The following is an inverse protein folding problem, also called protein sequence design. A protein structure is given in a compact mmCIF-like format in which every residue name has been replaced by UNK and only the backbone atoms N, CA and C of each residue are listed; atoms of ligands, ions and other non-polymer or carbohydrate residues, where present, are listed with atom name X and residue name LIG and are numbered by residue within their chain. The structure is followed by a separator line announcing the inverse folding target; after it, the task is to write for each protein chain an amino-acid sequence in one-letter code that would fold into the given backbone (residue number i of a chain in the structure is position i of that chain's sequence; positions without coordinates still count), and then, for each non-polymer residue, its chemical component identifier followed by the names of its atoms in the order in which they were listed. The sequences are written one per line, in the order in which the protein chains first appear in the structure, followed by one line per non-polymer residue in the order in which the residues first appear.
data_IF_536007756446
#
_entry.id   IF_536007756446
#
_cell.length_a   1.000
_cell.length_b   1.000
_cell.length_c   1.000
_cell.angle_alpha   90.00
_cell.angle_beta   90.00
_cell.angle_gamma   90.00
#
_symmetry.space_group_name_H-M   'P 1'
#
loop_
_entity.id
_entity.type
_entity.pdbx_description
1 polymer ?
#
# COMPACT_ATOMS: atom_id res chain seq x y z
N UNK A 1 -11.31 6.16 29.22
CA UNK A 1 -13.12 6.05 28.62
C UNK A 1 -12.37 5.85 26.94
N UNK A 2 -12.75 4.60 26.47
CA UNK A 2 -12.85 4.63 24.88
C UNK A 2 -13.34 5.17 23.69
N UNK A 3 -13.89 6.28 23.96
CA UNK A 3 -15.01 6.65 23.02
C UNK A 3 -14.71 5.65 22.26
N UNK A 4 -16.18 4.89 22.47
CA UNK A 4 -16.94 3.69 21.24
C UNK A 4 -17.27 4.68 20.33
N UNK A 5 -16.77 4.88 18.48
CA UNK A 5 -17.19 5.54 17.83
C UNK A 5 -18.88 4.70 17.39
N UNK A 6 -19.86 4.92 17.60
CA UNK A 6 -20.71 4.33 17.36
C UNK A 6 -21.38 4.07 15.33
N UNK A 7 -21.63 2.72 15.18
CA UNK A 7 -21.09 2.62 13.76
C UNK A 7 -22.15 3.07 13.15
N UNK A 8 -21.78 3.80 11.65
CA UNK A 8 -22.47 4.98 11.11
C UNK A 8 -23.96 3.68 10.69
N UNK A 9 -25.42 4.38 10.44
CA UNK A 9 -26.34 4.09 9.98
C UNK A 9 -26.37 3.40 8.86
N UNK A 10 -26.98 2.53 8.06
CA UNK A 10 -26.69 2.47 6.34
C UNK A 10 -27.25 3.23 5.84
N UNK A 11 -28.18 4.28 6.47
CA UNK A 11 -29.00 5.39 5.79
C UNK A 11 -27.89 6.79 5.30
N UNK A 12 -26.76 6.75 6.01
CA UNK A 12 -25.71 7.36 6.07
C UNK A 12 -24.35 7.32 5.34
N UNK A 13 -24.47 6.26 4.48
CA UNK A 13 -23.04 5.66 4.03
C UNK A 13 -23.66 6.33 2.01
N UNK A 14 -22.29 6.58 2.10
CA UNK A 14 -22.20 7.30 0.60
C UNK A 14 -22.91 6.36 -0.20
N UNK A 15 -23.88 6.66 -0.99
CA UNK A 15 -24.21 5.83 -1.70
C UNK A 15 -23.50 5.30 -3.34
N UNK A 16 -22.77 6.02 -3.62
CA UNK A 16 -21.38 5.48 -4.43
C UNK A 16 -20.72 4.29 -4.01
N UNK A 17 -20.10 4.57 -2.65
CA UNK A 17 -19.52 3.44 -2.15
C UNK A 17 -20.36 1.82 -1.70
N UNK A 18 -21.55 1.90 -1.35
CA UNK A 18 -22.08 1.62 -1.17
C UNK A 18 -23.07 0.44 -2.58
N UNK A 19 -23.14 1.30 -3.46
CA UNK A 19 -23.58 0.64 -4.83
C UNK A 19 -22.06 -0.32 -5.57
N UNK A 20 -21.03 0.55 -4.79
CA UNK A 20 -19.77 -0.11 -5.97
C UNK A 20 -19.61 -1.31 -5.17
N UNK A 21 -19.20 -1.61 -3.89
CA UNK A 21 -19.16 -2.69 -3.56
C UNK A 21 -20.24 -3.91 -3.90
N UNK A 22 -21.62 -3.53 -3.51
CA UNK A 22 -22.61 -4.01 -4.12
C UNK A 22 -22.36 -4.91 -5.53
N UNK A 23 -22.23 -4.08 -6.58
CA UNK A 23 -21.44 -4.59 -7.90
C UNK A 23 -20.87 -5.53 -7.78
N UNK A 24 -19.30 -5.40 -6.73
CA UNK A 24 -18.23 -6.25 -7.16
C UNK A 24 -18.84 -7.74 -6.27
N UNK A 25 -19.37 -7.74 -5.55
CA UNK A 25 -19.94 -8.78 -4.73
C UNK A 25 -21.16 -9.92 -5.47
N UNK A 26 -21.79 -8.80 -6.36
CA UNK A 26 -22.94 -9.34 -7.02
C UNK A 26 -21.86 -9.92 -8.25
N UNK A 27 -20.91 -9.44 -9.28
CA UNK A 27 -20.10 -9.85 -9.83
C UNK A 27 -19.30 -11.26 -9.42
N UNK A 28 -18.60 -11.03 -8.45
CA UNK A 28 -17.98 -12.34 -7.88
C UNK A 28 -18.94 -13.01 -7.36
N UNK A 29 -20.16 -13.41 -7.11
CA UNK A 29 -20.91 -14.51 -6.82
C UNK A 29 -21.40 -15.17 -7.93
N UNK A 30 -21.63 -13.96 -9.32
CA UNK A 30 -21.72 -14.97 -10.82
C UNK A 30 -20.19 -16.10 -11.70
N UNK A 31 -19.48 -15.21 -10.78
CA UNK A 31 -18.01 -15.76 -11.46
C UNK A 31 -17.25 -16.08 -10.38
N UNK A 32 -17.02 -16.77 -9.31
CA UNK A 32 -16.12 -16.34 -8.00
C UNK A 32 -14.95 -17.47 -8.21
N UNK A 33 -14.98 -17.94 -9.66
CA UNK A 33 -13.59 -18.66 -10.18
C UNK A 33 -13.45 -18.39 -11.47
N UNK A 34 -12.41 -17.13 -11.52
CA UNK A 34 -11.78 -16.44 -13.04
C UNK A 34 -10.79 -17.20 -13.27
N UNK A 35 -10.12 -18.11 -14.76
CA UNK A 35 -9.20 -18.89 -15.30
C UNK A 35 -7.77 -17.84 -15.49
N UNK A 36 -6.89 -18.51 -14.99
CA UNK A 36 -5.47 -17.70 -15.70
C UNK A 36 -5.54 -16.68 -16.65
N UNK A 37 -6.00 -17.02 -17.88
CA UNK A 37 -5.81 -15.77 -18.73
C UNK A 37 -6.70 -14.58 -18.63
N UNK A 38 -7.47 -14.76 -18.04
CA UNK A 38 -8.71 -13.57 -17.57
C UNK A 38 -7.83 -12.80 -16.18
N UNK A 39 -7.36 -13.48 -15.50
CA UNK A 39 -6.06 -12.76 -13.95
C UNK A 39 -5.31 -12.20 -14.72
N UNK A 40 -4.43 -12.86 -15.58
CA UNK A 40 -3.42 -12.84 -16.68
C UNK A 40 -3.82 -11.10 -17.34
N UNK A 41 -5.07 -10.98 -17.92
CA UNK A 41 -5.29 -9.86 -18.46
C UNK A 41 -5.53 -8.40 -17.62
N UNK A 42 -6.36 -8.89 -16.41
CA UNK A 42 -6.33 -7.70 -15.10
C UNK A 42 -4.90 -7.28 -15.22
N UNK A 43 -3.85 -8.27 -14.91
CA UNK A 43 -2.53 -7.70 -14.30
C UNK A 43 -2.13 -7.18 -15.20
N UNK A 44 -1.94 -7.53 -16.83
CA UNK A 44 -1.87 -6.68 -17.85
C UNK A 44 -2.44 -5.24 -18.00
N UNK A 45 -3.85 -4.79 -17.69
CA UNK A 45 -4.08 -4.11 -17.91
C UNK A 45 -3.57 -2.86 -16.78
N UNK A 46 -3.15 -3.75 -15.46
CA UNK A 46 -2.73 -3.02 -14.08
C UNK A 46 -1.11 -2.41 -14.43
N UNK A 47 -0.56 -3.18 -15.36
CA UNK A 47 0.52 -2.81 -15.51
C UNK A 47 0.96 -1.65 -16.76
N UNK A 48 -0.62 -1.39 -17.88
CA UNK A 48 -0.73 -0.24 -18.62
C UNK A 48 -0.57 0.78 -18.05
N UNK A 49 -1.70 0.40 -16.76
CA UNK A 49 -2.13 1.33 -16.18
C UNK A 49 -1.26 2.21 -15.51
N UNK A 50 -0.14 1.78 -15.11
CA UNK A 50 1.19 2.28 -14.20
C UNK A 50 2.15 3.11 -15.54
N UNK A 51 2.29 1.79 -16.57
CA UNK A 51 3.92 2.08 -17.74
C UNK A 51 3.12 3.26 -18.49
N UNK A 52 1.68 3.20 -18.82
CA UNK A 52 1.38 4.21 -19.94
C UNK A 52 0.78 5.48 -19.59
N UNK A 53 1.33 6.21 -18.37
CA UNK A 53 0.52 7.14 -17.46
C UNK A 53 2.41 7.82 -16.33
N UNK A 54 3.09 7.39 -16.03
CA UNK A 54 4.38 7.57 -15.75
C UNK A 54 4.24 9.10 -15.01
N UNK A 55 4.49 9.81 -16.26
CA UNK A 55 4.54 11.12 -16.13
C UNK A 55 3.61 11.77 -15.60
N UNK A 56 1.79 11.63 -15.76
CA UNK A 56 1.45 12.21 -15.38
C UNK A 56 1.08 11.84 -13.68
N UNK A 57 1.46 10.64 -13.12
CA UNK A 57 1.41 9.99 -11.88
C UNK A 57 2.86 10.81 -11.22
N UNK A 58 4.03 10.78 -11.62
CA UNK A 58 5.17 11.89 -11.17
C UNK A 58 4.00 13.09 -11.04
N UNK A 59 3.88 14.21 -11.94
CA UNK A 59 3.07 15.64 -11.73
C UNK A 59 2.55 15.54 -10.64
N UNK A 60 1.20 14.49 -10.65
CA UNK A 60 0.45 14.93 -9.63
C UNK A 60 0.73 14.51 -8.36
N UNK A 61 1.51 13.41 -8.09
CA UNK A 61 2.19 13.47 -6.54
C UNK A 61 3.24 14.44 -6.09
N UNK A 62 4.09 15.02 -7.51
CA UNK A 62 4.84 15.83 -6.72
C UNK A 62 3.67 17.54 -6.44
N UNK A 63 2.73 17.55 -6.81
CA UNK A 63 1.30 18.54 -6.87
C UNK A 63 1.16 18.44 -5.71
N UNK A 64 0.18 17.01 -5.21
CA UNK A 64 0.30 16.72 -3.94
C UNK A 64 1.66 17.20 -2.53
N UNK A 65 2.40 17.00 -2.73
CA UNK A 65 3.86 16.87 -2.01
C UNK A 65 3.85 18.45 -2.35
N UNK A 66 3.68 19.42 -3.29
CA UNK A 66 4.10 20.63 -2.95
C UNK A 66 5.62 20.73 -3.08
N UNK A 67 6.24 19.14 -3.72
CA UNK A 67 7.74 19.36 -4.41
C UNK A 67 8.46 17.53 -4.08
N UNK A 68 8.34 16.48 -4.87
CA UNK A 68 8.29 15.71 -4.45
C UNK A 68 9.45 14.94 -6.02
N UNK A 69 10.68 14.63 -6.02
CA UNK A 69 11.33 14.68 -7.09
C UNK A 69 10.83 13.49 -7.55
N UNK A 70 10.86 13.74 -9.03
CA UNK A 70 9.72 12.66 -10.25
C UNK A 70 11.07 11.18 -10.15
N UNK A 71 12.38 11.35 -9.91
CA UNK A 71 13.03 10.18 -9.41
C UNK A 71 12.58 9.52 -8.18
N UNK A 72 12.10 10.13 -6.85
CA UNK A 72 11.84 9.42 -5.95
C UNK A 72 10.70 8.63 -6.51
N UNK A 73 10.02 8.94 -6.97
CA UNK A 73 8.31 8.52 -7.50
C UNK A 73 8.72 7.26 -8.15
N UNK A 74 9.89 7.24 -9.25
CA UNK A 74 10.25 6.35 -9.64
C UNK A 74 10.81 5.39 -9.26
N UNK A 75 11.40 5.48 -8.71
CA UNK A 75 12.56 4.34 -7.60
C UNK A 75 11.68 4.04 -6.44
N UNK A 76 10.38 4.64 -6.14
CA UNK A 76 9.87 4.73 -4.82
C UNK A 76 8.25 3.70 -4.95
N UNK A 77 7.55 3.93 -6.35
CA UNK A 77 6.58 3.80 -6.96
C UNK A 77 6.42 3.24 -8.15
N UNK A 78 6.46 3.64 -8.76
CA UNK A 78 6.44 3.30 -10.23
C UNK A 78 7.20 1.15 -10.83
N UNK A 79 8.95 1.94 -10.46
CA UNK A 79 9.30 0.73 -10.18
C UNK A 79 9.04 -0.39 -9.23
N UNK A 80 9.06 -0.31 -8.16
CA UNK A 80 8.53 -1.85 -7.35
C UNK A 80 6.70 -1.68 -7.80
N UNK A 81 6.39 -0.93 -8.69
CA UNK A 81 4.51 -1.53 -8.55
C UNK A 81 5.07 -2.24 -9.95
N UNK A 82 5.78 -1.57 -10.96
CA UNK A 82 5.95 -3.00 -11.89
C UNK A 82 6.42 -4.16 -12.14
N UNK A 83 7.64 -4.15 -10.96
CA UNK A 83 8.58 -4.80 -10.26
C UNK A 83 7.58 -6.24 -10.34
N UNK A 84 6.33 -5.97 -9.20
CA UNK A 84 5.61 -6.42 -8.24
C UNK A 84 4.28 -7.60 -9.45
N UNK A 85 3.51 -6.08 -10.20
CA UNK A 85 2.70 -6.44 -11.63
C UNK A 85 3.85 -7.91 -12.13
N UNK A 86 4.83 -7.81 -12.47
CA UNK A 86 5.62 -8.54 -13.71
C UNK A 86 6.05 -9.80 -12.99
N UNK A 87 6.15 -9.80 -11.53
CA UNK A 87 6.36 -10.99 -10.50
C UNK A 87 4.85 -12.10 -11.00
N UNK A 88 3.77 -11.46 -10.06
CA UNK A 88 2.74 -11.79 -10.64
C UNK A 88 2.43 -12.54 -11.68
N UNK A 89 3.03 -11.77 -12.79
CA UNK A 89 2.57 -12.46 -14.47
C UNK A 89 3.28 -13.65 -14.73
N UNK A 90 4.72 -13.65 -13.83
CA UNK A 90 5.42 -14.99 -14.15
C UNK A 90 4.72 -15.97 -13.57
N UNK A 91 4.82 -15.43 -12.24
CA UNK A 91 4.56 -16.45 -10.96
C UNK A 91 3.10 -16.85 -10.78
N UNK A 92 1.99 -15.83 -10.86
CA UNK A 92 0.45 -16.34 -10.69
C UNK A 92 -0.10 -17.52 -11.12
N UNK A 93 -0.08 -18.27 -11.85
CA UNK A 93 -0.48 -19.37 -12.84
C UNK A 93 0.14 -20.69 -12.06
N UNK A 94 1.30 -20.49 -11.24
CA UNK A 94 2.28 -21.51 -10.23
C UNK A 94 1.18 -21.34 -9.35
N UNK A 95 0.89 -20.19 -8.79
CA UNK A 95 0.43 -19.94 -7.21
C UNK A 95 -0.94 -20.57 -7.30
N UNK A 96 -2.21 -20.95 -8.11
CA UNK A 96 -3.19 -20.94 -8.12
C UNK A 96 -3.49 -22.70 -8.49
N UNK A 97 -1.80 -23.45 -8.50
CA UNK A 97 -1.92 -25.19 -8.79
C UNK A 97 -2.47 -25.55 -7.25
N UNK A 98 -3.18 -26.51 -7.36
CA UNK A 98 -3.07 -27.32 -5.86
C UNK A 98 -2.09 -27.99 -5.32
N UNK A 99 -2.18 -28.11 -3.89
CA UNK A 99 -1.19 -28.53 -3.53
C UNK A 99 -1.76 -29.99 -2.30
N UNK A 100 -1.02 -31.20 -3.02
CA UNK A 100 -1.20 -32.41 -2.82
C UNK A 100 -0.51 -32.51 -1.11
N UNK A 101 -1.63 -32.93 -0.04
CA UNK A 101 -1.06 -33.02 1.11
C UNK A 101 -0.98 -34.29 1.61
N UNK A 102 -0.19 -34.98 2.68
CA UNK A 102 -0.22 -36.35 3.43
C UNK A 102 -1.58 -36.04 3.94
N UNK A 103 -2.54 -37.55 3.78
CA UNK A 103 -3.44 -38.34 5.12
C UNK A 103 -2.79 -39.53 5.71
N UNK A 104 -3.18 -39.25 6.47
CA UNK A 104 -3.26 -39.89 7.98
C UNK A 104 -3.48 -41.63 6.94
N UNK A 105 -2.55 -42.51 7.78
CA UNK A 105 -2.75 -43.96 7.11
C UNK A 105 -3.91 -44.49 7.59
N UNK A 106 -4.79 -43.95 8.21
CA UNK A 106 -6.09 -44.48 8.35
C UNK A 106 -7.19 -43.84 7.47
N UNK A 107 -6.67 -42.96 6.53
CA UNK A 107 -7.78 -42.70 5.20
C UNK A 107 -7.33 -43.30 4.36
N UNK A 108 -6.06 -44.00 4.13
CA UNK A 108 -5.82 -44.53 2.87
C UNK A 108 -6.93 -45.18 2.15
N UNK A 109 -7.40 -45.73 1.17
CA UNK A 109 -6.88 -44.70 -0.29
C UNK A 109 -7.13 -43.24 -0.14
N UNK A 110 -7.56 -42.63 0.15
CA UNK A 110 -8.32 -41.54 0.50
C UNK A 110 -7.01 -40.38 -0.03
N UNK A 111 -7.05 -38.90 -0.80
CA UNK A 111 -6.18 -38.12 -1.27
C UNK A 111 -6.70 -36.75 -0.48
N UNK A 112 -5.78 -35.93 -0.62
CA UNK A 112 -6.39 -34.84 0.16
C UNK A 112 -4.94 -33.83 -0.41
N UNK A 113 -6.02 -32.66 -0.93
CA UNK A 113 -5.41 -31.32 -1.84
C UNK A 113 -5.75 -30.46 -0.91
N UNK A 114 -4.42 -29.19 -1.08
CA UNK A 114 -4.97 -27.59 -0.73
C UNK A 114 -5.11 -27.10 -2.07
N UNK A 115 -6.50 -26.43 -1.98
CA UNK A 115 -6.73 -25.55 -3.16
C UNK A 115 -6.27 -23.76 -3.21
N UNK A 116 -6.46 -23.36 -3.47
CA UNK A 116 -5.98 -22.05 -3.48
C UNK A 116 -7.37 -21.65 -4.54
N UNK A 117 -7.77 -20.41 -3.59
CA UNK A 117 -9.69 -20.08 -4.10
C UNK A 117 -9.57 -18.39 -3.56
N UNK A 118 -9.91 -17.44 -4.46
CA UNK A 118 -10.65 -16.16 -4.24
C UNK A 118 -11.29 -16.11 -2.69
N UNK A 119 -11.34 -15.17 -2.32
CA UNK A 119 -12.09 -15.00 -1.37
C UNK A 119 -13.16 -14.18 -1.45
N UNK A 120 -13.33 -13.22 -2.54
CA UNK A 120 -14.50 -12.30 -2.63
C UNK A 120 -14.09 -11.14 -2.98
N UNK A 121 -14.53 -10.14 -2.61
CA UNK A 121 -14.23 -8.10 -2.64
C UNK A 121 -13.55 -8.14 -1.42
N UNK A 122 -12.21 -7.61 -2.27
CA UNK A 122 -10.95 -7.41 -1.41
C UNK A 122 -10.95 -5.57 -0.92
N UNK A 123 -11.23 -5.12 0.06
CA UNK A 123 -10.84 -3.33 0.33
C UNK A 123 -9.86 -3.27 0.72
N UNK A 124 -9.37 -2.05 -0.21
CA UNK A 124 -7.70 -1.43 0.03
C UNK A 124 -8.16 -0.22 1.11
N UNK A 125 -7.09 0.46 2.10
CA UNK A 125 -7.34 1.71 2.58
C UNK A 125 -5.93 1.71 2.33
N UNK A 126 -5.41 3.06 1.57
CA UNK A 126 -4.28 3.96 0.69
C UNK A 126 -3.57 4.46 1.67
N UNK A 127 -2.42 4.74 2.59
CA UNK A 127 -1.72 6.37 2.81
C UNK A 127 -1.39 7.07 1.71
N UNK A 128 -0.92 7.79 2.29
CA UNK A 128 -0.60 9.54 1.38
C UNK A 128 1.28 9.17 1.18
N UNK A 129 1.96 8.27 2.02
CA UNK A 129 3.15 8.56 1.98
C UNK A 129 3.99 8.08 0.21
N UNK A 130 2.99 6.86 -0.10
CA UNK A 130 3.37 6.27 -1.14
C UNK A 130 2.09 5.95 -2.13
N UNK A 131 1.15 7.04 -2.44
CA UNK A 131 0.04 6.27 -2.93
C UNK A 131 -0.01 5.37 -4.16
N UNK A 132 0.61 5.61 -4.95
CA UNK A 132 0.84 4.35 -6.04
C UNK A 132 1.10 2.69 -5.89
N UNK A 133 2.15 3.03 -5.00
CA UNK A 133 2.72 1.60 -4.75
C UNK A 133 1.82 1.34 -3.89
N UNK A 134 1.38 1.73 -2.79
CA UNK A 134 0.62 1.03 -1.34
C UNK A 134 -0.93 0.93 -1.79
N UNK A 135 -1.29 0.98 -3.29
CA UNK A 135 -2.15 1.07 -4.03
C UNK A 135 -2.20 -0.32 -5.02
N UNK A 136 -1.17 -0.60 -6.07
CA UNK A 136 -0.65 -1.39 -6.55
C UNK A 136 -0.58 -2.70 -6.16
N UNK A 137 0.41 -2.79 -4.59
CA UNK A 137 0.56 -4.25 -4.19
C UNK A 137 -0.61 -4.77 -3.89
N UNK A 138 -1.04 -3.82 -2.97
CA UNK A 138 -2.45 -5.08 -2.80
C UNK A 138 -3.48 -4.78 -3.14
N UNK A 139 -3.66 -4.51 -4.55
CA UNK A 139 -4.66 -5.03 -6.04
C UNK A 139 -3.90 -5.92 -6.70
N UNK A 140 -2.71 -6.28 -6.89
CA UNK A 140 -1.69 -7.12 -7.50
C UNK A 140 -2.13 -8.22 -6.35
N UNK A 141 -1.98 -8.45 -5.56
CA UNK A 141 -2.17 -9.72 -4.74
C UNK A 141 -3.46 -9.74 -4.70
N UNK A 142 -4.99 -8.92 -5.07
CA UNK A 142 -6.29 -9.40 -4.56
C UNK A 142 -6.29 -9.62 -6.53
N UNK A 143 -5.69 -9.54 -7.44
CA UNK A 143 -6.27 -9.85 -8.51
C UNK A 143 -5.60 -10.98 -9.26
N UNK A 144 -4.20 -11.18 -8.69
CA UNK A 144 -3.88 -12.44 -8.88
C UNK A 144 -4.22 -13.52 -8.49
N UNK A 145 -5.05 -13.59 -7.35
CA UNK A 145 -5.85 -14.53 -6.42
C UNK A 145 -6.79 -14.39 -7.05
N UNK A 146 -8.00 -13.74 -7.68
CA UNK A 146 -8.75 -14.01 -8.44
C UNK A 146 -9.86 -13.04 -7.97
N UNK A 147 -9.56 -12.45 -6.68
CA UNK A 147 -10.77 -11.19 -6.10
C UNK A 147 -11.09 -10.41 -6.88
N UNK A 148 -12.02 -9.33 -6.09
CA UNK A 148 -12.06 -8.05 -6.97
C UNK A 148 -11.83 -7.18 -5.88
N UNK A 149 -11.50 -5.81 -6.36
CA UNK A 149 -11.04 -5.01 -5.32
C UNK A 149 -11.76 -3.81 -5.58
N UNK A 150 -11.91 -3.07 -4.19
CA UNK A 150 -12.36 -1.38 -4.00
C UNK A 150 -11.49 -0.94 -3.39
N UNK A 151 -10.78 0.11 -3.62
CA UNK A 151 -9.72 1.15 -3.25
C UNK A 151 -9.86 2.19 -2.56
N UNK A 152 -9.52 2.64 -1.61
CA UNK A 152 -9.77 3.96 -1.28
C UNK A 152 -8.72 4.62 -0.76
N UNK A 153 -8.62 5.69 -2.04
CA UNK A 153 -7.24 6.57 -1.90
C UNK A 153 -7.59 7.80 -0.16
N UNK A 154 -6.42 8.07 0.20
CA UNK A 154 -6.05 9.27 0.89
C UNK A 154 -6.30 10.41 0.74
N UNK A 155 -6.73 10.93 1.64
CA UNK A 155 -7.49 12.36 1.59
C UNK A 155 -6.20 13.21 1.39
N UNK A 156 -5.01 13.28 1.77
CA UNK A 156 -3.96 13.75 1.83
C UNK A 156 -2.86 13.85 0.60
N UNK A 157 -3.50 12.86 -0.31
CA UNK A 157 -3.00 13.16 -1.59
C UNK A 157 -4.37 13.20 -2.79
N UNK A 158 -5.11 14.40 -2.98
CA UNK A 158 -6.16 14.25 -3.43
C UNK A 158 -5.55 14.69 -4.96
N UNK A 159 -4.78 15.38 -5.63
CA UNK A 159 -5.18 15.36 -7.19
C UNK A 159 -4.17 14.02 -7.82
N UNK A 160 -3.07 13.31 -6.91
CA UNK A 160 -3.53 11.43 -7.33
C UNK A 160 -4.07 10.41 -7.05
N UNK A 161 -4.96 11.08 -6.31
CA UNK A 161 -6.21 10.31 -5.86
C UNK A 161 -7.63 10.05 -6.81
N UNK A 162 -7.57 11.20 -7.44
CA UNK A 162 -8.69 11.79 -8.67
C UNK A 162 -7.95 11.40 -9.94
N UNK A 163 -6.79 11.01 -10.52
CA UNK A 163 -5.79 10.32 -11.12
C UNK A 163 -6.06 9.32 -11.29
N UNK A 164 -5.62 8.12 -10.02
CA UNK A 164 -5.85 7.13 -10.17
C UNK A 164 -7.06 6.53 -10.15
N UNK A 165 -7.97 7.64 -9.69
CA UNK A 165 -9.57 6.86 -9.74
C UNK A 165 -10.15 6.55 -11.35
N UNK A 166 -9.42 8.11 -12.31
CA UNK A 166 -9.76 8.15 -13.86
C UNK A 166 -9.19 6.73 -14.30
N UNK A 167 -8.07 6.75 -13.63
CA UNK A 167 -7.09 5.65 -14.69
C UNK A 167 -7.74 4.37 -14.27
N UNK A 168 -8.15 4.09 -12.90
CA UNK A 168 -8.84 2.79 -12.63
C UNK A 168 -10.46 2.59 -13.41
N UNK A 169 -11.16 3.44 -13.74
CA UNK A 169 -12.12 3.52 -14.32
C UNK A 169 -11.85 3.40 -16.19
N UNK A 170 -10.88 3.85 -16.68
CA UNK A 170 -10.09 3.37 -17.97
C UNK A 170 -9.80 2.48 -18.30
N UNK A 171 -9.11 1.36 -17.41
CA UNK A 171 -8.39 -0.32 -17.54
C UNK A 171 -9.40 -0.79 -16.76
N UNK A 172 -10.40 -0.50 -16.22
CA UNK A 172 -11.08 -1.83 -15.19
C UNK A 172 -12.69 -1.31 -15.36
N UNK A 173 -13.31 -2.41 -15.77
CA UNK A 173 -14.42 -2.31 -15.53
C UNK A 173 -15.33 -2.30 -13.83
N UNK A 174 -16.15 -1.55 -13.22
CA UNK A 174 -16.49 -1.21 -12.18
C UNK A 174 -16.63 -2.52 -11.24
N UNK A 175 -17.24 -3.68 -11.66
CA UNK A 175 -17.08 -5.18 -10.55
C UNK A 175 -16.28 -5.87 -10.71
N UNK A 176 -14.56 -5.36 -11.41
CA UNK A 176 -13.47 -5.79 -11.69
C UNK A 176 -12.54 -4.96 -10.46
N UNK A 177 -12.73 -3.97 -10.35
CA UNK A 177 -11.94 -2.77 -9.47
C UNK A 177 -12.05 -1.80 -9.58
N UNK A 178 -12.76 -0.92 -8.64
CA UNK A 178 -12.93 0.73 -8.22
C UNK A 178 -12.24 1.57 -7.06
N UNK A 179 -12.16 2.73 -7.41
CA UNK A 179 -11.69 3.47 -6.44
C UNK A 179 -12.88 4.47 -5.87
N UNK A 180 -12.37 4.56 -4.49
CA UNK A 180 -13.32 5.74 -3.80
C UNK A 180 -12.30 6.69 -3.24
N UNK A 181 -12.58 7.87 -3.44
CA UNK A 181 -12.05 8.91 -2.75
C UNK A 181 -13.17 9.65 -1.54
N UNK A 182 -12.19 10.59 -0.93
CA UNK A 182 -13.05 11.07 0.22
C UNK A 182 -12.46 11.18 1.21
N UNK A 183 -13.01 12.10 2.51
CA UNK A 183 -12.21 11.73 4.01
C UNK A 183 -12.35 10.84 4.71
N UNK A 184 -11.71 10.99 6.10
CA UNK A 184 -12.32 10.13 6.98
C UNK A 184 -13.46 9.56 7.45
N UNK A 185 -14.31 10.47 6.60
CA UNK A 185 -16.10 9.91 7.43
C UNK A 185 -15.97 8.48 5.96
N UNK A 186 -15.71 9.19 4.84
CA UNK A 186 -15.64 7.92 3.68
C UNK A 186 -15.01 6.81 4.02
N UNK A 187 -13.68 7.38 4.73
CA UNK A 187 -12.73 5.99 5.37
C UNK A 187 -13.29 5.12 6.66
N UNK A 188 -14.05 5.73 7.03
CA UNK A 188 -15.32 5.22 8.00
C UNK A 188 -16.30 4.42 7.71
N UNK A 189 -16.90 4.31 6.88
CA UNK A 189 -17.79 3.92 6.86
C UNK A 189 -17.13 2.63 5.44
N UNK A 190 -16.27 2.74 4.66
CA UNK A 190 -15.37 1.73 4.06
C UNK A 190 -15.28 0.67 4.82
N UNK A 191 -14.67 1.28 6.07
CA UNK A 191 -14.17 0.24 7.27
C UNK A 191 -15.10 -0.58 7.97
N UNK A 192 -16.44 -0.31 7.63
CA UNK A 192 -17.86 -1.18 8.05
C UNK A 192 -18.45 -1.77 6.51
N UNK A 193 -17.99 -1.97 5.80
CA UNK A 193 -18.50 -2.24 4.93
C UNK A 193 -18.21 -4.02 4.82
N UNK A 194 -19.10 -5.16 4.72
CA UNK A 194 -18.46 -6.17 4.94
C UNK A 194 -17.74 -7.25 3.90
N UNK A 195 -16.28 -6.30 3.70
CA UNK A 195 -15.91 -7.33 2.67
C UNK A 195 -14.97 -8.40 2.98
N UNK A 196 -14.69 -9.35 2.25
CA UNK A 196 -14.16 -10.79 2.47
C UNK A 196 -12.34 -10.81 2.74
N UNK A 197 -12.02 -9.63 3.03
CA UNK A 197 -10.82 -9.37 3.55
C UNK A 197 -10.55 -7.31 3.28
N UNK A 198 -9.93 -6.83 4.27
CA UNK A 198 -9.62 -5.65 4.58
C UNK A 198 -7.76 -5.63 4.59
N UNK A 199 -7.09 -4.54 4.14
CA UNK A 199 -6.18 -3.98 3.68
C UNK A 199 -6.14 -2.93 4.37
N UNK A 200 -5.23 -2.50 5.23
CA UNK A 200 -4.90 -1.39 5.28
C UNK A 200 -3.42 -0.78 5.74
N UNK A 201 -3.16 0.64 5.41
CA UNK A 201 -2.19 0.62 5.55
C UNK A 201 -2.27 2.04 5.96
N UNK A 202 -1.34 2.86 7.62
CA UNK A 202 -1.77 4.06 7.95
C UNK A 202 -1.22 3.92 9.02
N UNK A 203 -1.76 5.03 10.28
CA UNK A 203 -1.07 5.09 11.45
C UNK A 203 -1.78 4.25 12.47
N UNK A 204 -1.41 3.23 13.59
CA UNK A 204 -1.83 2.71 14.43
C UNK A 204 -2.90 2.93 15.05
N UNK A 205 -2.68 4.13 15.21
CA UNK A 205 -4.39 4.69 16.08
C UNK A 205 -5.68 4.77 14.93
N UNK A 206 -5.30 5.06 13.74
CA UNK A 206 -6.08 4.89 12.80
C UNK A 206 -6.50 3.36 11.97
N UNK A 207 -5.45 2.55 12.21
CA UNK A 207 -5.48 0.88 12.48
C UNK A 207 -6.20 0.34 13.28
N UNK A 208 -6.46 0.67 14.19
CA UNK A 208 -7.18 -0.11 15.39
C UNK A 208 -8.58 0.19 15.58
N UNK A 209 -9.34 1.60 14.87
CA UNK A 209 -10.43 2.03 14.22
C UNK A 209 -10.57 1.33 13.13
N UNK A 210 -10.19 0.99 11.97
CA UNK A 210 -10.26 0.15 10.85
C UNK A 210 -10.29 -1.46 11.58
N UNK A 211 -9.93 -1.77 12.41
CA UNK A 211 -10.22 -3.01 12.84
C UNK A 211 -10.94 -3.54 13.67
N UNK A 212 -11.47 -2.48 14.51
CA UNK A 212 -12.83 -2.78 15.53
C UNK A 212 -14.27 -2.29 14.39
N UNK A 213 -14.05 -1.74 13.25
CA UNK A 213 -15.15 -1.79 12.46
C UNK A 213 -15.49 -2.87 11.97
N UNK A 214 -14.41 -3.04 10.99
CA UNK A 214 -14.21 -4.33 9.98
C UNK A 214 -15.20 -5.83 11.31
N UNK A 215 -14.23 -5.64 12.88
CA UNK A 215 -14.79 -6.73 13.26
C UNK A 215 -16.57 -7.09 13.67
N UNK A 216 -17.27 -5.84 13.26
CA UNK A 216 -18.75 -6.10 13.30
C UNK A 216 -19.18 -7.52 12.23
N UNK A 217 -18.62 -7.36 11.64
CA UNK A 217 -19.05 -8.02 10.10
C UNK A 217 -17.75 -9.54 10.13
N UNK A 218 -16.82 -9.68 11.47
CA UNK A 218 -16.06 -10.87 11.08
C UNK A 218 -14.94 -10.68 9.93
N UNK A 219 -14.79 -9.31 9.21
CA UNK A 219 -13.88 -9.28 8.45
C UNK A 219 -12.58 -9.52 8.60
N UNK A 220 -11.98 -10.16 8.06
CA UNK A 220 -9.92 -10.25 8.15
C UNK A 220 -9.94 -8.90 7.83
N UNK A 221 -8.44 -8.70 8.52
CA UNK A 221 -7.67 -7.56 8.39
C UNK A 221 -5.98 -7.82 8.42
N UNK A 222 -5.35 -7.31 6.89
CA UNK A 222 -4.15 -7.10 7.04
C UNK A 222 -3.88 -5.48 7.57
N UNK A 223 -3.26 -4.96 8.51
CA UNK A 223 -2.59 -3.99 9.13
C UNK A 223 -1.25 -3.59 8.90
N UNK A 224 -0.97 -2.88 7.83
CA UNK A 224 0.20 -2.41 7.92
C UNK A 224 0.38 -0.83 8.12
N UNK A 225 0.98 -0.92 9.55
CA UNK A 225 1.78 0.12 10.71
C UNK A 225 2.80 0.59 10.39
N UNK A 226 2.98 2.22 10.77
CA UNK A 226 3.89 3.20 11.15
C UNK A 226 4.61 2.20 12.29
N UNK A 227 6.17 2.30 11.39
CA UNK A 227 7.15 2.22 12.95
C UNK A 227 8.20 2.97 13.20
N UNK A 228 8.82 2.99 14.69
CA UNK A 228 10.11 3.06 15.15
C UNK A 228 11.27 2.28 14.83
N UNK A 229 11.72 2.24 13.21
CA UNK A 229 13.00 1.54 13.00
C UNK A 229 14.10 1.73 13.26
N UNK A 230 14.84 1.15 14.60
CA UNK A 230 16.14 1.38 14.94
C UNK A 230 17.15 0.62 13.60
N UNK A 231 18.34 1.22 13.67
CA UNK A 231 18.95 1.10 13.21
C UNK A 231 20.89 0.72 13.80
N UNK A 232 21.65 -0.52 13.87
CA UNK A 232 22.09 -1.37 14.65
C UNK A 232 23.36 -0.70 14.32
N UNK A 233 24.65 -0.16 14.40
CA UNK A 233 26.17 -0.07 13.88
C UNK A 233 26.87 -1.03 14.93
N UNK A 234 27.42 -1.76 14.09
CA UNK A 234 28.54 -2.45 14.72
C UNK A 234 29.73 -1.99 14.79
N UNK A 235 30.71 -1.90 16.47
CA UNK A 235 31.71 -1.33 16.41
C UNK A 235 33.01 -1.28 15.48
N UNK A 236 32.71 -2.31 14.56
CA UNK A 236 33.83 -2.73 13.87
C UNK A 236 33.11 -1.55 12.14
N UNK A 237 32.37 -1.61 11.99
CA UNK A 237 31.58 -0.66 10.72
C UNK A 237 32.20 0.55 10.59
N UNK A 238 32.29 0.83 9.69
CA UNK A 238 32.94 1.81 8.99
C UNK A 238 32.20 2.92 9.09
N UNK A 239 32.14 4.49 10.31
CA UNK A 239 31.11 4.94 10.05
C UNK A 239 31.03 5.87 8.98
N UNK A 240 31.85 6.49 8.34
CA UNK A 240 31.38 7.37 7.22
C UNK A 240 30.96 6.39 5.99
N UNK A 241 30.08 4.86 5.97
CA UNK A 241 29.06 4.30 4.89
C UNK A 241 28.07 3.84 6.11
N UNK A 242 28.17 3.84 7.25
CA UNK A 242 26.60 3.99 8.22
C UNK A 242 26.31 4.99 7.91
N UNK A 243 26.65 6.72 7.92
CA UNK A 243 26.26 7.43 8.00
C UNK A 243 25.74 7.87 6.71
N UNK A 244 26.36 7.16 5.43
CA UNK A 244 26.04 7.41 4.09
C UNK A 244 24.46 6.65 3.93
N UNK A 245 24.23 5.49 4.21
CA UNK A 245 23.35 4.53 3.95
C UNK A 245 22.39 4.52 4.98
N UNK A 246 22.73 5.27 5.96
CA UNK A 246 21.23 5.06 6.52
C UNK A 246 20.52 6.72 6.41
N UNK A 247 21.16 7.66 6.09
CA UNK A 247 21.02 9.10 5.44
C UNK A 247 20.26 9.02 4.13
N UNK A 248 20.88 7.85 3.28
CA UNK A 248 20.18 7.65 2.33
C UNK A 248 18.63 6.87 2.21
N UNK A 249 18.52 6.03 3.30
CA UNK A 249 17.35 5.44 3.73
C UNK A 249 16.37 6.65 4.41
N UNK A 250 17.13 7.46 5.11
CA UNK A 250 16.18 8.86 6.41
C UNK A 250 15.60 9.78 5.25
N UNK A 251 16.32 10.23 4.10
CA UNK A 251 16.02 11.36 3.49
C UNK A 251 15.02 10.74 2.33
N UNK A 252 15.38 9.86 1.80
CA UNK A 252 14.39 9.50 1.07
C UNK A 252 12.66 9.57 1.15
N UNK A 253 11.86 10.72 0.83
CA UNK A 253 10.91 10.98 0.85
C UNK A 253 10.98 12.12 2.29
N UNK A 254 11.82 12.70 2.66
CA UNK A 254 12.11 13.06 3.15
C UNK A 254 11.64 12.47 4.82
N UNK A 255 12.08 11.10 4.86
CA UNK A 255 11.53 10.14 6.06
C UNK A 255 9.84 9.57 6.02
N UNK A 256 9.31 10.39 5.51
CA UNK A 256 8.11 9.72 5.47
C UNK A 256 7.67 8.71 5.23
N UNK A 257 8.44 7.36 5.76
CA UNK A 257 8.26 5.87 5.27
C UNK A 257 8.27 5.03 6.73
N UNK A 258 7.24 4.50 6.31
CA UNK A 258 7.10 3.38 7.54
C UNK A 258 8.58 2.63 8.19
N UNK A 259 9.35 2.41 7.33
CA UNK A 259 10.41 1.73 7.58
C UNK A 259 11.54 2.57 7.81
N UNK A 260 11.80 4.42 7.71
CA UNK A 260 12.78 4.97 7.41
C UNK A 260 13.76 5.11 8.91
N UNK A 261 15.40 4.78 9.08
CA UNK A 261 15.51 4.78 9.85
C UNK A 261 14.87 6.44 10.97
N UNK A 262 14.77 5.52 12.23
CA UNK A 262 14.25 6.40 12.92
C UNK A 262 15.50 6.82 14.09
N UNK A 263 15.83 5.78 14.98
CA UNK A 263 17.34 6.01 15.63
C UNK A 263 18.35 5.17 15.11
N UNK A 264 19.45 5.44 15.86
CA UNK A 264 20.39 4.68 15.75
C UNK A 264 21.57 4.41 17.01
N UNK A 265 21.51 2.80 17.54
CA UNK A 265 22.34 2.55 18.05
C UNK A 265 23.71 2.17 17.87
N UNK A 266 24.61 3.09 18.54
CA UNK A 266 26.08 2.68 17.74
C UNK A 266 27.03 2.83 19.34
N UNK A 267 28.28 2.11 18.99
CA UNK A 267 28.93 2.69 20.51
C UNK A 267 29.47 4.05 20.82
N UNK A 268 29.29 3.67 21.78
CA UNK A 268 29.86 5.95 22.56
C UNK A 268 30.69 6.87 21.80
N UNK A 269 31.85 6.24 21.53
CA UNK A 269 32.79 6.72 20.86
C UNK A 269 32.80 7.10 19.44
N UNK A 270 31.79 6.38 18.82
CA UNK A 270 31.30 6.80 17.41
C UNK A 270 30.21 7.79 17.42
N UNK A 271 29.66 8.34 18.24
CA UNK A 271 28.42 9.12 17.94
C UNK A 271 29.15 10.53 17.54
N UNK A 272 30.33 11.16 18.20
CA UNK A 272 30.65 12.26 17.42
C UNK A 272 31.19 12.02 15.87
N UNK A 273 32.09 11.11 15.74
CA UNK A 273 32.31 11.11 14.17
C UNK A 273 31.28 10.93 13.38
N UNK A 274 30.12 10.02 13.87
CA UNK A 274 28.49 9.71 12.92
C UNK A 274 28.03 10.89 13.33
N UNK A 275 28.02 11.80 14.04
CA UNK A 275 27.17 13.12 13.48
C UNK A 275 28.13 13.87 12.70
N UNK A 276 29.37 13.85 12.52
CA UNK A 276 29.85 14.74 11.64
C UNK A 276 30.19 13.69 10.09
N UNK A 277 30.29 13.01 10.16
CA UNK A 277 29.86 12.50 9.10
C UNK A 277 28.25 12.65 8.36
N UNK A 278 27.14 12.15 8.75
CA UNK A 278 25.43 12.43 8.91
C UNK A 278 25.42 14.21 8.04
N UNK A 279 26.32 14.95 8.94
CA UNK A 279 26.20 16.09 8.79
C UNK A 279 26.46 16.75 7.56
N UNK A 280 27.90 15.97 7.00
CA UNK A 280 28.41 15.98 5.76
C UNK A 280 28.10 15.72 4.53
N UNK A 281 27.27 14.43 4.93
CA UNK A 281 26.64 13.46 3.87
C UNK A 281 25.00 14.29 3.37
N UNK A 282 24.83 14.70 4.64
CA UNK A 282 23.36 15.86 4.12
C UNK A 282 23.98 16.96 3.48
N UNK A 283 24.60 17.41 3.46
CA UNK A 283 24.87 18.81 3.06
C UNK A 283 25.80 18.36 1.26
N UNK A 284 26.31 17.02 1.13
CA UNK A 284 26.15 16.41 -0.12
C UNK A 284 25.39 16.04 -0.90
N UNK A 285 24.13 15.60 -0.10
CA UNK A 285 23.34 15.25 -0.93
C UNK A 285 22.11 16.38 -1.39
N UNK A 286 22.15 17.27 -0.10
CA UNK A 286 20.90 18.60 -0.51
C UNK A 286 21.87 19.85 0.17
N UNK A 287 22.68 20.63 -0.86
CA UNK A 287 23.73 21.56 -0.49
C UNK A 287 23.11 22.81 -0.06
N UNK A 288 21.37 22.74 -0.68
CA UNK A 288 20.51 24.10 -0.38
C UNK A 288 19.56 23.34 0.31
N UNK A 289 20.09 22.95 1.10
CA UNK A 289 19.27 21.92 2.51
C UNK A 289 17.38 21.80 2.20
N UNK A 290 16.86 22.23 2.55
CA UNK A 290 15.31 22.16 2.14
C UNK A 290 14.73 23.10 1.30
N UNK A 291 15.32 23.16 0.91
CA UNK A 291 15.36 24.75 -0.43
C UNK A 291 15.74 23.78 -1.50
N UNK A 292 16.20 22.55 -1.52
CA UNK A 292 16.81 21.39 -2.87
C UNK A 292 15.47 21.19 -3.75
N UNK A 293 15.50 20.78 -4.70
CA UNK A 293 14.55 20.48 -5.60
C UNK A 293 14.64 18.73 -5.86
N UNK A 294 15.68 18.61 -5.27
CA UNK A 294 15.79 17.08 -5.21
C UNK A 294 15.53 16.64 -3.51
N UNK A 295 15.04 17.44 -3.01
CA UNK A 295 14.34 17.07 -1.49
C UNK A 295 13.03 16.78 -1.38
N UNK A 296 12.27 15.93 -0.92
CA UNK A 296 11.15 15.97 -0.47
C UNK A 296 10.52 16.68 -0.11
N UNK A 297 9.49 17.11 0.38
CA UNK A 297 8.77 18.23 0.71
C UNK A 297 8.40 16.93 1.80
N UNK A 298 7.57 18.32 3.02
CA UNK A 298 7.02 17.19 3.78
C UNK A 298 5.29 17.65 3.13
N UNK A 299 4.20 16.80 3.25
CA UNK A 299 3.11 16.34 2.23
C UNK A 299 2.10 17.49 3.09
N UNK A 300 2.07 17.46 4.09
CA UNK A 300 0.99 18.94 4.46
C UNK A 300 2.11 19.32 6.23
N UNK A 301 1.40 20.55 6.75
CA UNK A 301 1.57 20.88 7.74
C UNK A 301 1.53 20.67 9.01
N UNK A 302 0.78 19.63 9.00
CA UNK A 302 0.08 19.23 9.77
C UNK A 302 1.27 18.37 10.57
N UNK A 303 1.46 17.02 9.27
CA UNK A 303 3.06 16.23 9.37
C UNK A 303 4.39 16.80 9.71
N UNK A 304 4.19 19.11 9.44
CA UNK A 304 5.88 19.40 9.66
C UNK A 304 5.68 19.55 11.45
N UNK A 305 4.71 19.86 11.76
CA UNK A 305 4.91 20.27 13.19
C UNK A 305 4.80 19.20 14.22
#
# INVERSE_FOLDING_TARGET
MTDMVEPMKPNDMPTDLQSAFELQRAAFAQQPHSQWPERRDRLQRLRRLVSDNEEEIERTIDADFGGRPAIETQIAEVYPSLAEINGALRSGERWMRPERVWVSKWFLPARAEIQPRPLGVVGVIVPWNYPLYLAIGPMVGALVAGNRTLVKMSEYTPAFSALFKRLVEKYFAPEEAAVVTGDATVAQAFSELPFDHLLFTGSTAVGRRVMAAAAANLTPVTLELGGKSPTVVAPEYPVQRAATRILAGKLLNAGQTCVAPDYVLLPREMIKPFVREARAQARRMFPAGLGNRDFCAVVNQRHYQ
#
